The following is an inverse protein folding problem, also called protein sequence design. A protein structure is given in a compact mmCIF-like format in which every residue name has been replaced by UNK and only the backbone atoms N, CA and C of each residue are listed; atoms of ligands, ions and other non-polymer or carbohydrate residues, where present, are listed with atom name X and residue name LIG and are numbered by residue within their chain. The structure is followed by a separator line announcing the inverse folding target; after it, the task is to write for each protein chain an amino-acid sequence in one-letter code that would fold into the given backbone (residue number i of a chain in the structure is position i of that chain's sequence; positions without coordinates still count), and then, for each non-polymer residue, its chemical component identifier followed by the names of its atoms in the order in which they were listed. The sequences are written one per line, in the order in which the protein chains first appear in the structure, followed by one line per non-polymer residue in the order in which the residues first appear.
data_IF_169975432832
#
_entry.id   IF_169975432832
#
_cell.length_a   1.000
_cell.length_b   1.000
_cell.length_c   1.000
_cell.angle_alpha   90.00
_cell.angle_beta   90.00
_cell.angle_gamma   90.00
#
_symmetry.space_group_name_H-M   'P 1'
#
loop_
_entity.id
_entity.type
_entity.pdbx_description
1 polymer ?
#
# COMPACT_ATOMS: atom_id res chain seq x y z
N UNK A 1 -8.31 -22.79 -4.52
CA UNK A 1 -7.27 -22.66 -3.49
C UNK A 1 -7.73 -21.06 -2.40
N UNK A 2 -7.55 -21.50 -1.13
CA UNK A 2 -8.53 -20.84 -0.27
C UNK A 2 -7.04 -19.89 0.53
N UNK A 3 -7.49 -18.38 0.14
CA UNK A 3 -6.50 -17.62 0.73
C UNK A 3 -7.66 -16.49 1.59
N UNK A 4 -7.08 -16.14 2.84
CA UNK A 4 -7.76 -15.19 4.03
C UNK A 4 -6.83 -14.67 4.33
N UNK A 5 -7.24 -13.40 4.91
CA UNK A 5 -7.26 -11.97 4.91
C UNK A 5 -6.87 -11.62 6.59
N UNK A 6 -5.59 -11.01 7.44
CA UNK A 6 -5.52 -10.51 8.74
C UNK A 6 -6.95 -9.89 9.15
N UNK A 7 -7.91 -9.62 10.27
CA UNK A 7 -7.85 -8.39 10.39
C UNK A 7 -7.23 -7.41 10.85
N UNK A 8 -7.53 -6.34 10.31
CA UNK A 8 -6.40 -4.68 10.76
C UNK A 8 -5.31 -4.76 9.63
N UNK A 9 -5.87 -5.78 8.13
CA UNK A 9 -4.97 -5.38 7.00
C UNK A 9 -4.90 -4.28 6.33
N UNK A 10 -4.01 -3.87 5.60
CA UNK A 10 -4.07 -2.38 4.88
C UNK A 10 -3.47 -2.83 3.34
N UNK A 11 -4.44 -2.91 2.47
CA UNK A 11 -3.98 -3.72 1.46
C UNK A 11 -3.95 -2.39 0.38
N UNK A 12 -2.83 -1.92 -0.10
CA UNK A 12 -3.02 -0.99 -2.09
C UNK A 12 -3.00 -1.90 -2.55
N UNK A 13 -3.99 -1.49 -3.63
CA UNK A 13 -4.01 -2.53 -5.06
C UNK A 13 -4.09 -0.80 -6.15
N UNK A 14 -3.59 -1.75 -6.93
CA UNK A 14 -3.90 -0.55 -8.42
C UNK A 14 -4.83 -1.74 -8.93
N UNK A 15 -5.24 -0.68 -10.43
CA UNK A 15 -5.59 -1.26 -11.57
C UNK A 15 -4.73 -2.49 -12.07
N UNK A 16 -5.43 -3.26 -12.79
CA UNK A 16 -4.58 -4.44 -13.70
C UNK A 16 -4.16 -3.73 -14.73
N UNK A 17 -2.71 -4.52 -15.02
CA UNK A 17 -1.48 -4.34 -15.83
C UNK A 17 -1.06 -5.36 -16.30
N UNK A 18 -0.17 -5.29 -17.18
CA UNK A 18 0.11 -6.33 -18.28
C UNK A 18 1.74 -6.47 -17.32
N UNK A 19 2.46 -5.25 -17.28
CA UNK A 19 3.90 -5.30 -16.52
C UNK A 19 4.48 -4.45 -15.80
N UNK A 20 4.78 -4.28 -14.77
CA UNK A 20 4.97 -3.12 -14.00
C UNK A 20 5.78 -1.72 -14.57
N UNK A 21 4.84 -0.40 -14.09
CA UNK A 21 5.27 0.74 -15.29
C UNK A 21 4.42 0.95 -16.22
N UNK A 22 3.49 -0.12 -16.41
CA UNK A 22 2.44 0.14 -17.41
C UNK A 22 1.66 1.61 -17.50
N UNK A 23 1.62 1.68 -16.39
CA UNK A 23 1.02 3.36 -15.76
C UNK A 23 1.11 3.20 -14.30
N UNK A 24 2.70 4.19 -14.77
CA UNK A 24 2.69 4.62 -13.58
C UNK A 24 2.15 5.53 -11.81
N UNK A 25 1.17 6.44 -12.78
CA UNK A 25 0.07 7.34 -12.12
C UNK A 25 -1.28 6.56 -12.05
N UNK A 26 -1.14 5.30 -12.21
CA UNK A 26 -2.54 4.53 -11.68
C UNK A 26 -2.80 4.83 -10.82
N UNK A 27 -4.66 5.21 -10.68
CA UNK A 27 -5.12 5.15 -9.43
C UNK A 27 -5.02 4.00 -8.12
N UNK A 28 -4.41 4.07 -7.08
CA UNK A 28 -4.26 3.22 -5.70
C UNK A 28 -5.80 3.34 -5.17
N UNK A 29 -6.40 1.62 -4.84
CA UNK A 29 -7.02 1.85 -3.84
C UNK A 29 -6.44 0.91 -2.78
N UNK A 30 -6.74 2.08 -1.64
CA UNK A 30 -6.02 1.37 -0.58
C UNK A 30 -7.84 0.42 0.05
N UNK A 31 -7.05 -1.40 0.26
CA UNK A 31 -8.28 -1.77 1.03
C UNK A 31 -8.20 -1.83 2.31
N UNK A 32 -9.08 -1.45 3.31
CA UNK A 32 -8.98 -1.78 4.94
C UNK A 32 -9.63 -2.77 5.50
N UNK A 33 -9.24 -4.14 5.78
CA UNK A 33 -10.13 -5.27 6.39
C UNK A 33 -9.74 -5.02 7.75
N UNK A 34 -11.13 -4.60 8.41
CA UNK A 34 -11.39 -4.55 9.47
C UNK A 34 -12.06 -4.99 10.74
N UNK A 35 -11.80 -4.72 12.38
CA UNK A 35 -11.92 -6.08 13.54
C UNK A 35 -10.65 -6.33 14.28
N UNK A 36 -9.25 -5.23 13.90
CA UNK A 36 -8.39 -4.76 14.49
C UNK A 36 -7.33 -3.58 13.85
N UNK A 37 -6.97 -2.65 14.89
CA UNK A 37 -5.44 -1.46 14.37
C UNK A 37 -4.81 -2.33 13.41
N UNK A 38 -4.75 -1.22 12.40
CA UNK A 38 -3.51 -1.83 10.97
C UNK A 38 -2.46 -0.39 11.23
N UNK A 39 -1.41 -1.07 10.42
CA UNK A 39 -0.29 -0.20 10.01
C UNK A 39 0.46 -0.50 8.65
N UNK A 40 0.16 0.03 7.70
CA UNK A 40 1.14 0.05 6.92
C UNK A 40 2.33 1.03 5.78
N UNK A 41 3.04 0.98 5.21
CA UNK A 41 4.06 1.89 4.69
C UNK A 41 4.00 1.64 3.13
N UNK A 42 3.90 1.90 2.38
CA UNK A 42 3.75 1.98 0.95
C UNK A 42 5.27 2.92 0.57
N UNK A 43 5.46 1.98 -0.24
CA UNK A 43 6.63 2.68 -0.41
C UNK A 43 7.12 2.35 -1.73
N UNK A 44 7.40 3.38 -2.26
CA UNK A 44 7.64 4.00 -3.53
C UNK A 44 9.17 4.58 -4.40
N UNK A 45 9.62 3.97 -5.44
CA UNK A 45 11.23 4.44 -6.28
C UNK A 45 10.64 4.21 -7.51
N UNK A 46 12.06 4.74 -8.43
CA UNK A 46 12.04 4.55 -9.98
C UNK A 46 11.86 3.01 -10.40
N UNK A 47 12.08 2.20 -9.29
CA UNK A 47 11.77 0.50 -9.85
C UNK A 47 12.97 0.02 -10.44
N UNK A 48 13.92 0.58 -11.08
CA UNK A 48 15.08 0.69 -12.39
C UNK A 48 16.08 0.20 -11.86
N UNK A 49 16.85 1.38 -10.65
CA UNK A 49 18.24 1.77 -10.17
C UNK A 49 18.39 1.64 -8.82
N UNK A 50 19.90 2.11 -8.52
CA UNK A 50 20.08 2.25 -7.19
C UNK A 50 19.81 3.68 -6.53
N UNK A 51 18.82 4.36 -7.07
CA UNK A 51 18.62 5.54 -6.90
C UNK A 51 17.75 5.26 -4.62
N UNK A 52 17.24 4.06 -4.85
CA UNK A 52 17.51 3.97 -3.14
C UNK A 52 18.07 4.14 -2.36
N UNK A 53 19.52 3.80 -2.48
CA UNK A 53 20.83 3.59 -1.65
C UNK A 53 21.02 5.51 -1.27
N UNK A 54 20.47 6.25 -2.24
CA UNK A 54 21.10 7.68 -1.88
C UNK A 54 19.40 8.34 -1.27
N UNK A 55 18.39 7.48 -0.94
CA UNK A 55 17.12 8.29 -0.84
C UNK A 55 16.44 8.49 -2.01
N UNK A 56 16.24 8.29 -2.92
CA UNK A 56 15.65 8.31 -3.88
C UNK A 56 14.38 7.65 -4.36
N UNK A 57 13.41 7.48 -2.90
CA UNK A 57 12.53 6.65 -2.48
C UNK A 57 11.40 7.42 -1.99
N UNK A 58 10.13 7.12 -1.47
CA UNK A 58 8.74 7.66 -0.87
C UNK A 58 8.68 6.39 0.23
N UNK A 59 7.89 7.03 0.69
CA UNK A 59 7.17 6.27 2.13
C UNK A 59 6.00 7.04 2.18
N UNK A 60 4.87 6.25 2.23
CA UNK A 60 3.36 6.71 2.41
C UNK A 60 2.99 5.63 3.74
N UNK A 61 2.89 6.38 4.95
CA UNK A 61 2.39 5.85 6.11
C UNK A 61 1.01 5.50 5.87
N UNK A 62 0.62 4.42 6.12
CA UNK A 62 -0.83 4.22 6.33
C UNK A 62 -1.51 3.40 7.82
N UNK A 63 -2.10 4.27 8.61
CA UNK A 63 -2.53 3.67 9.85
C UNK A 63 -4.02 3.44 10.15
N UNK A 64 -4.58 2.55 10.30
CA UNK A 64 -5.91 2.17 10.73
C UNK A 64 -6.49 2.16 12.30
N UNK A 65 -7.06 3.01 12.67
CA UNK A 65 -7.74 2.72 14.06
C UNK A 65 -9.07 1.93 13.90
N UNK A 66 -9.37 0.81 14.78
CA UNK A 66 -10.22 0.18 14.06
C UNK A 66 -11.56 0.71 15.23
N UNK A 67 -10.75 1.44 16.29
CA UNK A 67 -12.20 2.04 17.18
C UNK A 67 -12.77 3.14 17.09
N UNK A 68 -11.87 3.94 16.19
CA UNK A 68 -12.44 5.15 15.71
C UNK A 68 -13.52 4.86 14.11
N UNK A 69 -13.21 3.72 13.53
CA UNK A 69 -13.18 3.75 12.07
C UNK A 69 -12.70 4.88 11.03
N UNK A 70 -10.98 4.95 11.14
CA UNK A 70 -10.34 6.40 10.81
C UNK A 70 -9.22 5.50 10.06
N UNK A 71 -8.99 5.79 9.23
CA UNK A 71 -7.32 5.54 7.83
C UNK A 71 -6.92 7.05 8.35
N UNK A 72 -5.71 7.14 8.49
CA UNK A 72 -4.79 8.27 8.72
C UNK A 72 -3.56 7.63 7.18
N UNK A 73 -3.31 8.91 6.32
CA UNK A 73 -2.73 8.97 5.29
C UNK A 73 -1.54 10.09 5.44
#
# INVERSE_FOLDING_TARGET
MPLFVRAGSIVPRTVVQQYVDEQPDAPLTVEVYTGADGAFSLYEDNGRNYGYERGESARIPLAWNDAKGELSI
#
